data_IF_374082206160
#
_entry.id   IF_374082206160
#
_cell.length_a   1.000
_cell.length_b   1.000
_cell.length_c   1.000
_cell.angle_alpha   90.00
_cell.angle_beta   90.00
_cell.angle_gamma   90.00
#
_symmetry.space_group_name_H-M   'P 1'
#
loop_
_entity.id
_entity.type
_entity.pdbx_description
1 polymer ?
#
# COMPACT_ATOMS: atom_id res chain seq x y z
N UNK A 1 3.23 19.75 -40.71
CA UNK A 1 2.14 19.97 -39.93
C UNK A 1 2.17 18.58 -39.27
N UNK A 2 3.08 19.48 -38.15
CA UNK A 2 4.26 18.21 -37.04
C UNK A 2 4.63 18.49 -35.95
N UNK A 3 3.57 19.09 -35.12
CA UNK A 3 3.66 19.71 -33.52
C UNK A 3 2.31 19.85 -32.78
N UNK A 4 1.43 18.89 -33.00
CA UNK A 4 -0.03 18.40 -31.82
C UNK A 4 0.04 17.11 -31.26
N UNK A 5 0.87 16.69 -30.47
CA UNK A 5 0.79 15.58 -29.98
C UNK A 5 1.30 15.23 -28.88
N UNK A 6 2.13 15.36 -28.25
CA UNK A 6 3.43 15.11 -27.52
C UNK A 6 3.44 15.93 -26.33
N UNK A 7 2.22 16.87 -26.01
CA UNK A 7 1.83 17.34 -24.72
C UNK A 7 0.66 16.68 -23.93
N UNK A 8 0.32 15.78 -23.87
CA UNK A 8 -0.74 15.18 -23.19
C UNK A 8 -0.39 13.93 -22.64
N UNK A 9 0.53 14.55 -20.99
CA UNK A 9 0.74 13.71 -19.63
C UNK A 9 0.68 14.11 -18.56
N UNK A 10 -0.39 14.91 -18.38
CA UNK A 10 -0.67 15.68 -17.38
C UNK A 10 -1.68 14.55 -16.65
N UNK A 11 -2.07 13.42 -16.97
CA UNK A 11 -3.05 12.38 -16.92
C UNK A 11 -2.56 11.39 -15.83
N UNK A 12 -1.52 10.79 -16.02
CA UNK A 12 -1.28 9.72 -15.27
C UNK A 12 0.31 10.12 -14.38
N UNK A 13 0.40 11.18 -14.21
CA UNK A 13 1.73 11.39 -13.79
C UNK A 13 1.67 11.39 -12.11
N UNK A 14 0.28 10.81 -11.47
CA UNK A 14 0.17 10.45 -9.97
C UNK A 14 0.19 8.80 -10.35
N UNK A 15 -0.16 8.54 -10.97
CA UNK A 15 -0.28 7.24 -11.13
C UNK A 15 1.59 6.52 -11.17
N UNK A 16 2.18 7.04 -12.15
CA UNK A 16 3.63 7.03 -12.31
C UNK A 16 4.20 6.70 -10.90
N UNK A 17 3.59 8.08 -10.45
CA UNK A 17 4.51 8.86 -8.70
C UNK A 17 4.15 7.44 -7.69
N UNK A 18 3.18 6.97 -7.95
CA UNK A 18 2.37 5.97 -6.71
C UNK A 18 3.34 4.57 -6.67
N UNK A 19 3.37 4.58 -8.48
CA UNK A 19 4.47 3.10 -8.95
C UNK A 19 5.73 3.53 -8.56
N UNK A 20 6.11 4.26 -8.48
CA UNK A 20 7.72 4.69 -8.09
C UNK A 20 7.58 4.29 -6.58
N UNK A 21 6.53 4.89 -5.69
CA UNK A 21 6.71 4.47 -4.54
C UNK A 21 6.75 3.01 -4.04
N UNK A 22 5.63 2.73 -4.99
CA UNK A 22 5.84 1.09 -5.14
C UNK A 22 7.12 -0.09 -5.22
N UNK A 23 7.74 0.84 -6.07
CA UNK A 23 8.85 0.08 -6.57
C UNK A 23 9.65 -0.46 -4.74
N UNK A 24 9.34 0.65 -4.32
CA UNK A 24 10.52 0.86 -2.57
C UNK A 24 9.91 -0.52 -1.94
N UNK A 25 8.66 -1.27 -2.62
CA UNK A 25 8.23 -2.73 -1.47
C UNK A 25 8.63 -3.44 -1.89
N UNK A 26 9.43 -4.79 -1.28
CA UNK A 26 10.01 -5.46 -1.21
C UNK A 26 9.47 -6.71 -0.43
N UNK A 27 8.70 -7.65 -0.31
CA UNK A 27 7.65 -8.70 -0.23
C UNK A 27 7.57 -9.57 -0.98
N UNK A 28 7.96 -11.18 -0.69
CA UNK A 28 7.38 -12.28 -1.27
C UNK A 28 6.28 -12.88 -1.54
N UNK A 29 4.83 -12.11 -1.37
CA UNK A 29 3.33 -11.88 -1.59
C UNK A 29 3.22 -10.62 -2.24
N UNK A 30 3.81 -9.76 -2.96
CA UNK A 30 4.16 -8.52 -3.28
C UNK A 30 4.55 -8.43 -4.85
N UNK A 31 4.24 -8.50 -5.90
CA UNK A 31 4.84 -8.44 -7.31
C UNK A 31 5.84 -7.37 -7.07
N UNK A 32 7.08 -7.89 -7.93
CA UNK A 32 8.15 -7.10 -8.16
C UNK A 32 7.50 -5.77 -9.05
N UNK A 33 8.48 -4.59 -8.85
CA UNK A 33 8.20 -3.48 -10.02
C UNK A 33 9.81 -3.42 -10.09
N UNK A 34 9.74 -3.43 -11.57
CA UNK A 34 10.96 -2.99 -12.23
C UNK A 34 11.63 -1.58 -12.72
N UNK A 35 10.36 -0.96 -13.24
CA UNK A 35 10.27 0.66 -13.70
C UNK A 35 9.39 1.04 -14.55
N UNK A 36 9.51 1.46 -15.46
CA UNK A 36 8.30 2.40 -16.58
C UNK A 36 9.42 2.54 -17.89
N UNK A 37 8.95 2.05 -19.02
CA UNK A 37 9.38 2.87 -19.72
C UNK A 37 8.16 3.79 -20.51
N UNK A 38 8.59 5.43 -21.35
CA UNK A 38 7.19 6.11 -21.95
C UNK A 38 7.86 6.37 -23.33
N UNK A 39 7.60 5.89 -24.40
CA UNK A 39 7.90 6.01 -25.44
C UNK A 39 6.21 6.81 -26.22
N UNK A 40 6.35 7.45 -27.99
CA UNK A 40 5.42 7.56 -28.60
C UNK A 40 4.18 6.90 -28.62
N UNK A 41 4.35 5.42 -28.45
CA UNK A 41 2.96 4.36 -28.40
C UNK A 41 2.31 4.51 -27.15
N UNK A 42 3.25 5.24 -25.76
CA UNK A 42 2.16 4.64 -24.48
C UNK A 42 3.28 4.68 -23.46
N UNK A 43 2.77 4.58 -22.06
CA UNK A 43 3.47 4.55 -21.13
C UNK A 43 3.56 2.63 -20.83
N UNK A 44 4.29 2.16 -20.56
CA UNK A 44 5.00 0.69 -20.37
C UNK A 44 5.27 0.35 -19.02
N UNK A 45 4.74 -0.59 -18.12
CA UNK A 45 5.34 -1.07 -16.93
C UNK A 45 6.24 -2.29 -16.68
N UNK A 46 6.99 -2.29 -16.33
CA UNK A 46 7.85 -3.11 -16.20
C UNK A 46 7.71 -4.44 -14.73
N UNK A 47 7.02 -5.39 -14.85
CA UNK A 47 7.21 -5.82 -13.58
C UNK A 47 6.82 -7.87 -13.78
N UNK A 48 7.31 -7.77 -12.45
CA UNK A 48 7.49 -9.34 -12.38
C UNK A 48 6.15 -9.87 -12.83
N UNK A 49 6.66 -11.33 -13.38
CA UNK A 49 6.38 -12.51 -14.51
C UNK A 49 5.33 -13.52 -13.29
N UNK A 50 4.58 -13.21 -12.86
CA UNK A 50 3.35 -14.10 -11.75
C UNK A 50 2.98 -15.13 -13.06
N UNK A 51 3.91 -16.56 -13.07
CA UNK A 51 3.40 -18.04 -14.37
C UNK A 51 1.94 -18.69 -13.50
N UNK A 52 1.49 -18.62 -12.37
CA UNK A 52 0.35 -19.02 -11.67
C UNK A 52 -0.73 -18.31 -12.25
N UNK A 53 -1.15 -17.47 -13.42
CA UNK A 53 -2.19 -17.12 -13.85
C UNK A 53 -2.62 -16.27 -12.82
N UNK A 54 -4.11 -16.02 -13.09
CA UNK A 54 -5.17 -14.96 -12.10
C UNK A 54 -5.62 -15.63 -11.27
N UNK A 55 -6.31 -14.70 -10.56
CA UNK A 55 -6.82 -15.37 -9.01
C UNK A 55 -8.05 -15.85 -9.61
N UNK A 56 -8.69 -15.00 -10.18
CA UNK A 56 -10.20 -15.83 -10.90
C UNK A 56 -10.06 -16.73 -11.60
N UNK A 57 -8.99 -17.30 -12.75
CA UNK A 57 -8.91 -18.36 -12.95
C UNK A 57 -8.86 -19.80 -11.88
N UNK A 58 -8.46 -19.02 -10.69
CA UNK A 58 -8.03 -20.32 -10.00
C UNK A 58 -9.38 -20.47 -8.91
N UNK A 59 -10.22 -19.08 -8.58
CA UNK A 59 -11.30 -19.14 -7.75
C UNK A 59 -12.80 -19.80 -8.89
N UNK A 60 -12.28 -20.23 -10.16
CA UNK A 60 -12.91 -20.86 -10.68
C UNK A 60 -13.17 -22.21 -11.28
N UNK A 61 -12.20 -22.67 -10.67
CA UNK A 61 -11.77 -24.18 -10.83
C UNK A 61 -12.14 -24.40 -9.05
N UNK A 62 -12.11 -25.93 -9.32
CA UNK A 62 -12.54 -25.94 -7.56
C UNK A 62 -11.36 -26.36 -6.80
N UNK A 63 -11.19 -25.37 -5.90
CA UNK A 63 -9.82 -25.95 -4.71
C UNK A 63 -9.85 -26.48 -3.69
N UNK A 64 -9.06 -27.17 -3.01
CA UNK A 64 -9.41 -27.95 -1.39
C UNK A 64 -8.91 -26.53 -0.32
N UNK A 65 -9.99 -27.02 0.32
CA UNK A 65 -9.67 -25.62 1.38
C UNK A 65 -8.73 -24.97 2.12
N UNK A 66 -7.51 -26.08 2.57
CA UNK A 66 -6.55 -25.79 2.65
C UNK A 66 -5.67 -24.88 1.66
N UNK A 67 -6.01 -24.78 0.43
CA UNK A 67 -5.20 -24.08 -0.98
C UNK A 67 -5.94 -22.89 -0.49
N UNK A 68 -7.00 -22.74 -0.55
CA UNK A 68 -7.93 -21.33 0.10
C UNK A 68 -6.73 -20.65 1.10
N UNK A 69 -7.21 -21.71 2.64
CA UNK A 69 -6.89 -21.10 3.22
C UNK A 69 -4.83 -20.13 3.17
N UNK A 70 -4.25 -21.11 2.56
CA UNK A 70 -2.98 -20.61 2.08
C UNK A 70 -2.73 -19.32 1.33
N UNK A 71 -4.00 -19.52 0.53
CA UNK A 71 -3.80 -18.16 -0.28
C UNK A 71 -4.03 -16.77 0.20
N UNK A 72 -4.81 -17.20 1.50
CA UNK A 72 -5.23 -16.23 2.05
C UNK A 72 -4.34 -15.84 3.14
N UNK A 73 -3.88 -16.52 3.84
CA UNK A 73 -2.25 -16.20 4.59
C UNK A 73 -1.31 -15.40 3.79
N UNK A 74 -1.26 -15.25 2.66
CA UNK A 74 -0.22 -14.42 1.58
C UNK A 74 -0.45 -13.87 1.39
N UNK A 75 -2.16 -13.29 1.16
CA UNK A 75 -3.13 -11.65 0.60
C UNK A 75 -3.25 -11.09 2.27
N UNK A 76 -3.05 -11.75 3.70
CA UNK A 76 -3.51 -11.20 5.04
C UNK A 76 -2.03 -10.49 4.89
N UNK A 77 -0.83 -11.13 4.71
CA UNK A 77 0.65 -10.69 5.18
C UNK A 77 1.19 -9.73 4.12
N UNK A 78 0.68 -9.76 3.01
CA UNK A 78 1.09 -8.86 2.04
C UNK A 78 0.61 -7.56 2.74
N UNK A 79 -1.32 -7.82 2.78
CA UNK A 79 -1.80 -6.35 3.57
C UNK A 79 -1.24 -5.89 4.59
N UNK A 80 -0.68 -6.71 5.17
CA UNK A 80 0.13 -6.21 6.77
C UNK A 80 1.02 -5.62 6.54
N UNK A 81 1.96 -5.76 5.45
CA UNK A 81 2.92 -5.15 5.45
C UNK A 81 2.90 -3.69 4.44
N UNK A 82 2.34 -3.38 3.66
CA UNK A 82 1.34 -2.18 2.95
C UNK A 82 1.16 -1.17 4.09
N UNK A 83 0.20 -1.98 4.98
CA UNK A 83 -0.43 -0.98 5.97
C UNK A 83 0.79 -0.71 7.11
N UNK A 84 1.48 -1.27 7.20
CA UNK A 84 2.86 -0.97 8.31
C UNK A 84 3.79 0.33 7.43
N UNK A 85 3.96 -0.01 5.94
CA UNK A 85 4.32 1.23 5.34
C UNK A 85 3.36 2.19 4.58
N UNK A 86 2.15 2.50 4.62
CA UNK A 86 1.52 3.22 4.40
C UNK A 86 1.00 4.31 5.56
N UNK A 87 1.58 3.58 7.05
CA UNK A 87 1.68 4.63 8.33
C UNK A 87 2.70 5.41 8.83
N UNK A 88 2.95 6.46 7.84
CA UNK A 88 3.23 7.20 8.85
C UNK A 88 2.99 8.67 9.52
N UNK A 89 1.42 8.42 9.38
CA UNK A 89 0.48 9.60 9.54
C UNK A 89 -0.77 9.11 10.61
N UNK A 90 -1.20 7.81 11.10
CA UNK A 90 -2.53 7.86 11.62
C UNK A 90 -1.85 7.29 12.98
N UNK A 91 -0.67 6.87 13.94
CA UNK A 91 -0.47 5.89 14.87
C UNK A 91 0.59 7.39 15.82
N UNK A 92 0.68 8.57 15.63
CA UNK A 92 0.98 8.86 16.61
C UNK A 92 0.68 9.62 17.74
N UNK A 93 -0.92 9.43 17.89
CA UNK A 93 -1.78 10.07 18.72
C UNK A 93 -1.98 8.91 20.07
N UNK A 94 -1.46 7.74 20.13
CA UNK A 94 -1.78 6.73 21.54
C UNK A 94 -0.50 6.65 22.01
N UNK A 95 0.22 7.50 22.37
CA UNK A 95 1.41 7.13 23.14
C UNK A 95 1.18 8.82 24.03
N UNK A 96 0.27 9.54 24.25
CA UNK A 96 0.48 10.78 25.40
C UNK A 96 -0.47 10.13 26.54
N UNK A 97 -0.16 8.57 26.59
CA UNK A 97 -0.65 7.86 27.96
C UNK A 97 -0.74 9.09 28.91
N UNK A 98 -1.61 9.84 29.61
CA UNK A 98 -1.38 9.81 31.14
C UNK A 98 -0.34 10.12 32.11
N UNK A 99 -0.43 11.59 32.11
CA UNK A 99 0.14 12.33 33.27
C UNK A 99 -1.15 13.04 33.84
N UNK A 100 -1.99 12.37 34.83
CA UNK A 100 -3.27 13.00 35.16
C UNK A 100 -3.27 14.45 36.53
N UNK A 101 -3.36 15.46 36.27
CA UNK A 101 -3.49 16.42 36.99
C UNK A 101 -4.24 15.96 38.48
N UNK A 102 -3.55 15.52 39.53
CA UNK A 102 -4.87 15.24 40.23
C UNK A 102 -5.28 16.79 41.02
N UNK A 103 -6.34 16.79 40.78
CA UNK A 103 -6.93 17.81 42.07
C UNK A 103 -7.14 17.53 43.16
N UNK A 104 -6.22 18.13 44.13
CA UNK A 104 -6.09 18.63 45.49
C UNK A 104 -6.36 19.97 45.78
N UNK A 105 -7.87 19.57 45.78
CA UNK A 105 -8.82 20.89 46.92
C UNK A 105 -8.25 20.26 48.29
N UNK A 106 -7.83 21.69 48.62
CA UNK A 106 -7.61 21.58 50.29
C UNK A 106 -8.47 22.94 50.70
N UNK A 107 -9.80 22.49 51.23
CA UNK A 107 -10.26 23.26 52.23
C UNK A 107 -9.22 23.54 53.65
N UNK A 108 -9.03 25.11 53.53
CA UNK A 108 -8.68 25.23 55.32
C UNK A 108 -9.22 26.36 55.17
N UNK A 109 -10.40 26.10 56.01
CA UNK A 109 -11.14 27.47 57.11
C UNK A 109 -9.76 28.16 57.98
N UNK A 110 -10.09 28.76 58.38
CA UNK A 110 -9.57 29.49 60.16
C UNK A 110 -8.27 30.46 59.82
N UNK A 111 -8.20 31.32 59.82
CA UNK A 111 -9.14 32.66 61.30
C UNK A 111 -8.71 34.14 60.19
#
# INVERSE_FOLDING_TARGET
>A
MEKKMLEKIPEHEREIQVMAELAKINHPNIMGYYGYEKNEIGLFFFVEFCSGGSLKQLINKKMSELKVITLFKQLLDAMSYINKLSIPYATQISSTATSSPTTSCSTKTSN
#
